data_IF_457474283840
#
_entry.id   IF_457474283840
#
_cell.length_a   1.000
_cell.length_b   1.000
_cell.length_c   1.000
_cell.angle_alpha   90.00
_cell.angle_beta   90.00
_cell.angle_gamma   90.00
#
_symmetry.space_group_name_H-M   'P 1'
#
loop_
_entity.id
_entity.type
_entity.pdbx_description
1 polymer ?
#
# COMPACT_ATOMS: atom_id res chain seq x y z
N UNK A 1 17.73 24.92 -41.94
CA UNK A 1 17.79 23.74 -41.34
C UNK A 1 17.38 23.54 -39.91
N UNK A 2 16.36 23.54 -39.66
CA UNK A 2 16.54 23.48 -38.11
C UNK A 2 16.98 22.67 -37.39
N UNK A 3 17.68 22.18 -36.26
CA UNK A 3 17.76 21.13 -35.76
C UNK A 3 16.71 21.07 -34.27
N UNK A 4 16.31 20.57 -34.94
CA UNK A 4 14.54 20.10 -34.06
C UNK A 4 16.06 19.76 -32.97
N UNK A 5 15.16 20.50 -31.14
CA UNK A 5 15.76 20.15 -29.72
C UNK A 5 15.09 18.36 -29.03
N UNK A 6 16.48 17.51 -28.98
CA UNK A 6 15.49 16.12 -28.14
C UNK A 6 14.24 16.95 -27.61
N UNK A 7 13.22 16.59 -26.96
CA UNK A 7 11.73 16.46 -26.16
C UNK A 7 12.33 15.84 -25.31
N UNK A 8 13.28 16.77 -24.20
CA UNK A 8 13.93 16.01 -23.23
C UNK A 8 12.31 15.33 -22.12
N UNK A 9 12.18 13.73 -22.07
CA UNK A 9 10.80 13.54 -21.05
C UNK A 9 11.40 13.97 -19.85
N UNK A 10 10.82 14.84 -19.25
CA UNK A 10 11.24 14.85 -17.58
C UNK A 10 11.28 13.43 -16.84
N UNK A 11 12.00 13.58 -16.08
CA UNK A 11 12.20 12.57 -15.21
C UNK A 11 11.21 12.11 -14.11
N UNK A 12 10.78 10.90 -13.89
CA UNK A 12 9.63 10.72 -12.80
C UNK A 12 9.76 11.63 -11.25
N UNK A 13 9.05 11.94 -10.57
CA UNK A 13 9.56 12.53 -9.54
C UNK A 13 9.68 11.32 -8.60
N UNK A 14 10.53 11.45 -7.16
CA UNK A 14 10.60 10.27 -6.09
C UNK A 14 9.19 9.61 -5.87
N UNK A 15 8.31 10.75 -5.70
CA UNK A 15 6.66 10.27 -5.58
C UNK A 15 6.27 9.90 -6.60
N UNK A 16 6.43 10.13 -7.86
CA UNK A 16 5.51 9.33 -9.03
C UNK A 16 6.45 7.58 -8.97
N UNK A 17 7.74 7.58 -8.97
CA UNK A 17 8.56 6.51 -9.15
C UNK A 17 8.26 5.56 -8.20
N UNK A 18 7.88 6.10 -6.31
CA UNK A 18 6.86 5.07 -5.57
C UNK A 18 5.47 4.72 -6.07
N UNK A 19 5.17 5.40 -6.35
CA UNK A 19 3.65 5.08 -6.87
C UNK A 19 3.66 4.27 -7.76
N UNK A 20 4.39 4.34 -8.29
CA UNK A 20 4.62 3.16 -9.85
C UNK A 20 4.95 1.74 -9.36
N UNK A 21 5.89 1.84 -8.15
CA UNK A 21 6.86 0.73 -7.77
C UNK A 21 5.47 0.00 -7.17
N UNK A 22 4.62 0.62 -6.26
CA UNK A 22 3.18 0.08 -5.89
C UNK A 22 2.16 -0.72 -7.34
N UNK A 23 2.02 0.62 -7.39
CA UNK A 23 1.01 0.11 -8.71
C UNK A 23 1.36 -1.01 -9.56
N UNK A 24 3.05 -1.47 -9.90
CA UNK A 24 3.45 -2.30 -10.78
C UNK A 24 2.93 -3.94 -9.75
N UNK A 25 2.24 -3.81 -8.62
CA UNK A 25 2.37 -5.25 -7.97
C UNK A 25 0.56 -5.76 -8.32
N UNK A 26 -0.13 -4.90 -8.96
CA UNK A 26 -1.23 -4.86 -9.43
C UNK A 26 -1.49 -5.59 -11.25
N UNK A 27 -2.52 -6.33 -11.88
CA UNK A 27 -2.56 -6.91 -12.71
C UNK A 27 -3.13 -5.55 -13.88
N UNK A 28 -3.45 -4.73 -13.00
CA UNK A 28 -4.43 -3.43 -13.13
C UNK A 28 -4.19 -2.14 -13.18
N UNK A 29 -4.58 -1.06 -13.43
CA UNK A 29 -4.24 0.34 -13.41
C UNK A 29 -5.38 0.67 -12.37
N UNK A 30 -4.65 1.64 -11.51
CA UNK A 30 -5.31 2.09 -9.80
C UNK A 30 -5.93 3.30 -10.47
N UNK A 31 -7.49 2.78 -9.98
CA UNK A 31 -8.71 4.17 -9.97
C UNK A 31 -7.69 5.50 -9.28
N UNK A 32 -8.34 6.73 -10.12
CA UNK A 32 -8.27 8.12 -9.82
C UNK A 32 -8.47 8.31 -8.22
N UNK A 33 -9.23 7.97 -7.70
CA UNK A 33 -9.28 7.99 -6.16
C UNK A 33 -8.33 7.27 -5.29
N UNK A 34 -7.96 6.21 -5.74
CA UNK A 34 -6.97 5.29 -5.43
C UNK A 34 -5.11 6.26 -5.36
N UNK A 35 -5.16 6.86 -6.84
CA UNK A 35 -3.75 7.48 -6.55
C UNK A 35 -3.98 8.54 -5.76
N UNK A 36 -5.01 9.49 -6.17
CA UNK A 36 -5.03 10.59 -5.38
C UNK A 36 -4.83 10.12 -3.37
N UNK A 37 -5.45 9.01 -3.04
CA UNK A 37 -5.33 8.96 -1.70
C UNK A 37 -3.94 8.47 -1.30
N UNK A 38 -3.79 7.47 -2.35
CA UNK A 38 -1.97 7.11 -1.86
C UNK A 38 -1.23 8.34 -2.10
N UNK A 39 -0.73 9.57 -3.11
CA UNK A 39 -0.47 10.92 -2.95
C UNK A 39 -0.49 11.36 -1.56
N UNK A 40 -1.21 11.50 -0.98
CA UNK A 40 -1.69 11.91 0.10
C UNK A 40 -0.96 11.42 1.48
N UNK A 41 -0.95 10.06 1.49
CA UNK A 41 -0.34 9.37 2.25
C UNK A 41 0.91 9.20 2.46
N UNK A 42 1.51 9.13 0.71
CA UNK A 42 2.67 9.39 0.22
C UNK A 42 3.76 11.02 1.10
N UNK A 43 3.03 11.80 0.81
CA UNK A 43 2.98 13.29 1.53
C UNK A 43 2.39 12.91 3.09
N UNK A 44 3.02 11.80 4.00
CA UNK A 44 2.08 12.08 5.31
C UNK A 44 1.27 12.41 6.14
N UNK A 45 0.06 12.97 5.10
CA UNK A 45 -1.32 13.04 5.52
C UNK A 45 -2.23 11.89 5.73
N UNK A 46 -2.85 11.77 6.37
CA UNK A 46 -3.78 10.86 7.07
C UNK A 46 -5.38 11.32 6.48
N UNK A 47 -5.08 10.44 5.49
CA UNK A 47 -6.82 9.77 4.63
C UNK A 47 -8.35 9.30 4.87
N UNK A 48 -9.19 9.52 4.69
CA UNK A 48 -10.54 8.38 4.87
C UNK A 48 -11.29 8.40 3.48
N UNK A 49 -10.97 7.72 3.03
CA UNK A 49 -11.56 6.38 1.81
C UNK A 49 -12.78 5.93 1.94
N UNK A 50 -13.78 7.04 1.41
CA UNK A 50 -15.42 6.69 1.36
C UNK A 50 -15.68 5.99 -0.42
N UNK A 51 -15.82 5.48 -1.00
CA UNK A 51 -16.31 4.38 -1.91
C UNK A 51 -17.42 3.04 -1.48
N UNK A 52 -17.98 2.83 -2.35
CA UNK A 52 -18.86 1.31 -2.23
C UNK A 52 -18.32 0.16 -2.39
N UNK A 53 -18.60 -0.76 -1.97
CA UNK A 53 -17.93 -1.99 -1.88
C UNK A 53 -17.65 -2.33 -3.22
N UNK A 54 -16.68 -3.33 -3.44
CA UNK A 54 -16.35 -3.69 -4.49
C UNK A 54 -15.04 -2.54 -5.47
N UNK A 55 -15.54 -1.63 -5.09
CA UNK A 55 -14.16 -0.33 -5.94
C UNK A 55 -12.66 -0.53 -5.39
N UNK A 56 -12.43 -1.58 -4.79
CA UNK A 56 -10.97 -1.55 -4.59
C UNK A 56 -10.15 -0.65 -3.20
N UNK A 57 -10.63 -0.49 -2.54
CA UNK A 57 -10.46 0.52 -1.12
C UNK A 57 -9.17 0.21 -0.40
N UNK A 58 -9.43 -1.21 -0.60
CA UNK A 58 -7.89 -2.28 -0.08
C UNK A 58 -6.91 -1.85 -0.27
N UNK A 59 -6.61 -1.53 -2.00
CA UNK A 59 -5.55 -0.95 -2.48
C UNK A 59 -4.56 0.22 -1.53
N UNK A 60 -5.48 1.53 -0.94
CA UNK A 60 -5.46 2.28 -0.42
C UNK A 60 -4.78 1.92 1.13
N UNK A 61 -5.00 1.02 2.02
CA UNK A 61 -4.45 0.24 2.68
C UNK A 61 -3.83 -0.80 2.41
N UNK A 62 -3.37 -1.32 1.94
CA UNK A 62 -2.39 -1.64 1.14
C UNK A 62 -0.96 -0.96 0.42
N UNK A 63 -0.97 0.06 0.22
CA UNK A 63 -0.27 1.64 -0.16
C UNK A 63 0.53 1.82 1.68
N UNK A 64 -0.54 1.82 2.50
CA UNK A 64 -0.15 2.40 4.31
C UNK A 64 0.55 1.59 4.54
N UNK A 65 0.54 0.31 3.94
CA UNK A 65 1.65 -0.74 4.96
C UNK A 65 2.65 -1.24 4.10
N UNK A 66 2.56 -0.89 2.86
CA UNK A 66 4.07 -0.51 2.22
C UNK A 66 5.00 0.85 2.20
N UNK A 67 3.86 1.80 2.67
CA UNK A 67 4.84 2.89 3.00
C UNK A 67 5.50 2.70 3.89
N UNK A 68 4.85 2.17 5.03
CA UNK A 68 5.10 2.25 6.63
C UNK A 68 6.45 0.76 6.94
N UNK A 69 6.49 -0.26 6.12
CA UNK A 69 7.27 -1.23 6.22
C UNK A 69 8.75 -0.70 5.19
N UNK A 70 8.31 0.14 4.36
CA UNK A 70 9.68 0.89 3.45
C UNK A 70 10.22 1.65 4.11
N UNK A 71 10.04 2.41 5.29
CA UNK A 71 10.39 3.66 6.16
C UNK A 71 10.44 2.41 7.46
N UNK A 72 10.60 1.58 7.60
CA UNK A 72 11.13 0.83 8.82
C UNK A 72 10.32 1.14 10.29
N UNK A 73 8.88 1.63 10.07
CA UNK A 73 7.91 2.11 10.55
C UNK A 73 6.46 0.74 10.88
N UNK A 74 6.00 0.94 11.90
CA UNK A 74 4.71 -0.34 12.03
C UNK A 74 3.23 0.17 11.62
N UNK A 75 2.53 -0.60 10.78
CA UNK A 75 1.69 -0.11 10.59
C UNK A 75 0.66 -1.62 10.70
N UNK A 76 -1.21 -1.49 11.35
CA UNK A 76 -1.67 -2.07 12.39
C UNK A 76 -2.81 -2.03 10.81
N UNK A 77 -3.21 -3.04 10.57
CA UNK A 77 -4.07 -3.71 9.82
C UNK A 77 -5.89 -3.56 10.06
N UNK A 78 -6.71 -3.66 10.24
CA UNK A 78 -7.85 -3.55 10.72
C UNK A 78 -9.28 -4.05 10.21
N UNK A 79 -9.46 -5.36 10.36
CA UNK A 79 -10.82 -5.45 9.37
C UNK A 79 -12.25 -6.05 10.40
N UNK A 80 -12.66 -5.67 9.96
CA UNK A 80 -14.55 -6.14 10.51
C UNK A 80 -14.38 -7.85 11.07
N UNK A 81 -14.28 -8.47 10.15
CA UNK A 81 -14.22 -9.75 10.14
C UNK A 81 -12.89 -10.62 10.47
N UNK A 82 -12.73 -12.03 11.26
CA UNK A 82 -11.41 -12.71 11.37
C UNK A 82 -10.97 -13.36 10.40
N UNK A 83 -12.04 -13.56 9.53
CA UNK A 83 -12.15 -14.30 8.11
C UNK A 83 -10.90 -13.41 7.30
N UNK A 84 -11.70 -11.94 7.36
CA UNK A 84 -10.11 -11.32 6.22
C UNK A 84 -9.14 -10.88 6.82
N UNK A 85 -9.43 -10.81 8.16
CA UNK A 85 -8.32 -10.32 8.63
C UNK A 85 -6.85 -11.53 8.70
N UNK A 86 -7.66 -12.90 8.89
CA UNK A 86 -6.69 -14.17 8.71
C UNK A 86 -6.44 -14.58 7.04
N UNK A 87 -7.19 -14.17 5.97
CA UNK A 87 -6.92 -13.51 5.07
C UNK A 87 -5.55 -12.55 4.67
N UNK A 88 -5.62 -11.37 5.12
CA UNK A 88 -4.78 -10.43 4.63
C UNK A 88 -3.83 -10.65 5.49
N UNK A 89 -3.28 -11.24 6.58
CA UNK A 89 -2.36 -11.96 7.11
C UNK A 89 -1.45 -13.24 6.39
N UNK A 90 -2.26 -14.20 5.45
CA UNK A 90 -1.98 -14.52 4.92
C UNK A 90 -0.93 -14.13 3.75
N UNK A 91 -1.86 -13.22 3.08
CA UNK A 91 -1.56 -12.07 1.32
C UNK A 91 -0.08 -11.65 2.49
N UNK A 92 -0.06 -10.77 3.31
CA UNK A 92 0.92 -9.97 3.82
C UNK A 92 2.13 -10.78 4.29
N UNK A 93 2.07 -11.94 4.60
CA UNK A 93 3.41 -12.93 4.88
C UNK A 93 3.77 -13.44 3.99
N UNK A 94 3.17 -13.70 2.82
CA UNK A 94 3.80 -14.26 1.29
C UNK A 94 3.99 -13.10 0.91
N UNK A 95 3.73 -11.80 0.54
CA UNK A 95 4.62 -10.82 0.10
C UNK A 95 5.38 -10.02 0.71
N UNK A 96 5.69 -10.12 2.20
CA UNK A 96 6.55 -9.52 3.38
C UNK A 96 8.02 -10.55 4.34
N UNK A 97 7.48 -11.48 4.12
CA UNK A 97 7.64 -13.03 4.77
C UNK A 97 7.05 -12.64 5.98
N UNK A 98 7.49 -13.96 6.63
CA UNK A 98 6.21 -14.66 7.86
C UNK A 98 7.28 -13.61 9.28
N UNK A 99 9.04 -12.90 9.22
CA UNK A 99 9.46 -12.17 10.17
C UNK A 99 8.97 -10.66 10.40
N UNK A 100 8.53 -10.25 9.40
CA UNK A 100 7.70 -8.94 9.32
C UNK A 100 6.54 -8.89 9.86
N UNK A 101 5.82 -9.73 9.80
CA UNK A 101 3.89 -9.64 10.00
C UNK A 101 3.81 -10.58 11.10
N UNK A 102 2.81 -10.08 11.89
CA UNK A 102 2.22 -10.79 12.67
C UNK A 102 0.46 -10.69 12.77
N UNK A 103 -0.11 -11.52 13.89
CA UNK A 103 -1.43 -11.13 13.96
C UNK A 103 -2.01 -11.39 15.46
N UNK A 104 -2.98 -10.40 15.31
CA UNK A 104 -3.41 -10.28 17.03
C UNK A 104 -5.49 -10.54 17.02
N UNK A 105 -5.60 -11.11 17.22
CA UNK A 105 -7.24 -11.58 17.47
C UNK A 105 -7.81 -12.16 18.87
N UNK A 106 -9.04 -12.19 19.34
CA UNK A 106 -9.02 -12.36 20.69
C UNK A 106 -8.74 -13.37 21.18
N UNK A 107 -8.18 -15.15 20.08
CA UNK A 107 -7.82 -16.30 20.28
C UNK A 107 -6.39 -16.68 19.87
N UNK A 108 -5.86 -15.82 18.69
CA UNK A 108 -4.66 -15.93 18.46
C UNK A 108 -3.28 -14.59 18.23
N UNK A 109 -2.63 -14.43 18.86
CA UNK A 109 -1.37 -13.91 18.93
C UNK A 109 -0.06 -14.37 18.86
N UNK A 110 -0.14 -14.38 17.11
CA UNK A 110 1.45 -14.96 16.30
C UNK A 110 2.36 -13.86 15.92
N UNK A 111 3.53 -13.60 16.42
CA UNK A 111 4.61 -12.42 15.96
C UNK A 111 4.23 -11.18 16.31
N UNK A 112 3.50 -10.92 17.75
CA UNK A 112 3.50 -9.64 17.87
C UNK A 112 4.77 -8.58 17.68
N UNK A 113 5.78 -8.81 17.86
CA UNK A 113 6.70 -7.94 17.33
C UNK A 113 7.03 -8.05 15.82
N UNK A 114 6.04 -7.79 15.02
CA UNK A 114 5.74 -7.69 13.30
C UNK A 114 5.70 -6.72 13.43
N UNK A 115 6.30 -5.76 12.25
CA UNK A 115 6.25 -4.91 11.88
C UNK A 115 4.69 -4.43 11.06
N UNK A 116 3.91 -5.54 10.70
CA UNK A 116 2.62 -5.11 10.41
C UNK A 116 1.69 -6.26 11.48
N UNK A 117 1.12 -5.73 12.01
CA UNK A 117 0.08 -6.62 13.20
C UNK A 117 -1.66 -6.06 12.94
#
# INVERSE_FOLDING_TARGET
MVKSRPHRVPKPSAMDALIAEFAARYPFNLDDFQVEAIRELANRRSVLVAAPTGTGKTVVAEFAVFLALREGLRAFYTAPIKALSNQKFRDFREQYGPGLVGVMTGDIVENPAGQVG
#
